data_IF_228960801641
#
_entry.id   IF_228960801641
#
_cell.length_a   1.000
_cell.length_b   1.000
_cell.length_c   1.000
_cell.angle_alpha   90.00
_cell.angle_beta   90.00
_cell.angle_gamma   90.00
#
_symmetry.space_group_name_H-M   'P 1'
#
loop_
_entity.id
_entity.type
_entity.pdbx_description
1 polymer ?
#
# COMPACT_ATOMS: atom_id res chain seq x y z
N UNK A 1 -39.01 75.34 -41.86
CA UNK A 1 -39.81 73.96 -42.55
C UNK A 1 -39.50 73.11 -42.33
N UNK A 2 -39.91 71.82 -41.63
CA UNK A 2 -40.05 70.52 -41.30
C UNK A 2 -38.89 70.31 -40.54
N UNK A 3 -39.17 69.49 -38.92
CA UNK A 3 -39.75 68.99 -38.48
C UNK A 3 -39.29 67.21 -39.06
N UNK A 4 -38.46 66.41 -37.57
CA UNK A 4 -38.73 65.42 -37.56
C UNK A 4 -37.89 64.68 -36.35
N UNK A 5 -38.27 64.79 -35.04
CA UNK A 5 -38.45 63.46 -34.30
C UNK A 5 -37.82 61.94 -34.11
N UNK A 6 -37.09 62.02 -32.78
CA UNK A 6 -37.25 60.66 -32.08
C UNK A 6 -36.87 59.40 -32.88
N UNK A 7 -35.55 59.09 -32.20
CA UNK A 7 -36.24 57.25 -31.73
C UNK A 7 -34.87 56.69 -30.97
N UNK A 8 -35.43 56.32 -29.43
CA UNK A 8 -34.23 56.04 -28.61
C UNK A 8 -34.04 54.48 -28.90
N UNK A 9 -32.82 53.98 -28.73
CA UNK A 9 -32.72 52.67 -28.62
C UNK A 9 -31.68 52.75 -27.37
N UNK A 10 -32.29 52.59 -25.83
CA UNK A 10 -31.67 52.10 -24.81
C UNK A 10 -31.37 50.48 -24.68
N UNK A 11 -30.07 50.60 -24.92
CA UNK A 11 -29.66 48.60 -25.01
C UNK A 11 -29.07 48.81 -23.70
N UNK A 12 -30.27 48.17 -23.28
CA UNK A 12 -30.10 47.24 -21.45
C UNK A 12 -28.69 46.19 -21.60
N UNK A 13 -27.86 46.53 -21.50
CA UNK A 13 -26.65 45.50 -21.40
C UNK A 13 -26.90 45.25 -19.80
N UNK A 14 -27.58 43.65 -19.99
CA UNK A 14 -27.58 43.18 -18.83
C UNK A 14 -26.62 42.04 -18.46
N UNK A 15 -25.89 42.55 -17.82
CA UNK A 15 -24.43 42.20 -17.19
C UNK A 15 -25.21 40.99 -16.11
N UNK A 16 -25.64 39.97 -16.56
CA UNK A 16 -25.89 38.75 -15.97
C UNK A 16 -24.56 38.22 -15.68
N UNK A 17 -23.91 38.74 -14.28
CA UNK A 17 -22.74 38.20 -13.28
C UNK A 17 -23.69 36.97 -12.71
N UNK A 18 -23.64 36.07 -13.72
CA UNK A 18 -23.60 34.40 -12.86
C UNK A 18 -22.61 34.51 -12.07
N UNK A 19 -23.08 34.68 -10.66
CA UNK A 19 -22.30 33.90 -9.38
C UNK A 19 -21.68 32.63 -10.32
N UNK A 20 -20.40 32.76 -10.63
CA UNK A 20 -19.37 31.10 -10.95
C UNK A 20 -19.69 30.65 -9.25
N UNK A 21 -20.09 30.27 -8.90
CA UNK A 21 -20.14 29.46 -8.05
C UNK A 21 -19.26 28.51 -7.33
N UNK A 22 -18.14 28.98 -6.95
CA UNK A 22 -17.15 28.41 -6.36
C UNK A 22 -17.16 27.19 -5.44
N UNK A 23 -17.78 26.04 -6.20
CA UNK A 23 -18.08 24.95 -5.89
C UNK A 23 -16.71 23.92 -5.97
N UNK A 24 -15.81 24.39 -6.21
CA UNK A 24 -14.29 23.62 -6.64
C UNK A 24 -13.66 23.27 -5.84
N UNK A 25 -13.66 23.30 -4.39
CA UNK A 25 -12.89 23.30 -3.63
C UNK A 25 -12.87 21.79 -2.86
N UNK A 26 -13.41 21.19 -2.96
CA UNK A 26 -13.46 19.84 -2.75
C UNK A 26 -12.65 18.56 -3.68
N UNK A 27 -12.85 18.84 -4.79
CA UNK A 27 -12.67 18.24 -5.66
C UNK A 27 -10.45 17.44 -5.85
N UNK A 28 -10.17 17.01 -5.02
CA UNK A 28 -9.34 16.16 -5.30
C UNK A 28 -9.66 14.81 -5.17
N UNK A 29 -9.97 13.58 -6.43
CA UNK A 29 -10.51 12.74 -6.39
C UNK A 29 -8.96 11.44 -6.34
N UNK A 30 -8.20 11.99 -6.14
CA UNK A 30 -6.66 11.04 -6.18
C UNK A 30 -6.37 11.29 -4.53
N UNK A 31 -7.59 11.83 -3.88
CA UNK A 31 -6.64 11.65 -2.67
C UNK A 31 -8.14 11.48 -2.03
N UNK A 32 -8.70 9.99 -1.03
CA UNK A 32 -9.44 9.58 -0.29
C UNK A 32 -8.87 8.62 0.55
N UNK A 33 -9.00 8.92 1.98
CA UNK A 33 -8.22 8.21 2.61
C UNK A 33 -9.14 7.37 3.72
N UNK A 34 -10.52 7.21 3.23
CA UNK A 34 -11.41 6.22 3.49
C UNK A 34 -11.71 6.24 5.19
N UNK A 35 -12.25 7.25 5.72
CA UNK A 35 -11.66 7.91 6.89
C UNK A 35 -13.41 7.00 7.70
N UNK A 36 -14.27 7.24 6.61
CA UNK A 36 -15.51 6.63 7.44
C UNK A 36 -15.81 5.23 7.48
N UNK A 37 -14.44 4.25 7.24
CA UNK A 37 -14.65 2.71 7.36
C UNK A 37 -13.51 2.64 8.68
N UNK A 38 -12.70 3.66 9.78
CA UNK A 38 -11.95 3.39 10.62
C UNK A 38 -12.84 2.87 11.92
N UNK A 39 -12.83 2.34 12.90
CA UNK A 39 -13.46 1.37 13.55
C UNK A 39 -13.90 2.35 14.77
N UNK A 40 -12.92 3.31 15.04
CA UNK A 40 -12.76 4.47 16.02
C UNK A 40 -13.02 5.65 15.65
N UNK A 41 -13.75 6.57 16.34
CA UNK A 41 -14.29 7.95 16.45
C UNK A 41 -12.98 8.78 16.46
N UNK A 42 -12.02 8.73 17.42
CA UNK A 42 -11.03 9.82 17.13
C UNK A 42 -10.07 9.61 16.16
N UNK A 43 -9.61 8.17 15.44
CA UNK A 43 -9.17 7.72 14.09
C UNK A 43 -9.95 8.54 13.23
N UNK A 44 -11.30 8.44 12.96
CA UNK A 44 -11.72 9.13 11.89
C UNK A 44 -11.52 10.78 11.84
N UNK A 45 -11.68 11.10 13.23
CA UNK A 45 -11.46 12.84 12.86
C UNK A 45 -9.93 13.10 12.66
N UNK A 46 -9.17 12.32 13.18
CA UNK A 46 -7.37 12.85 12.89
C UNK A 46 -7.28 12.36 11.23
N UNK A 47 -8.13 10.91 10.82
CA UNK A 47 -8.03 11.14 9.64
C UNK A 47 -8.69 12.18 8.28
N UNK A 48 -9.87 12.68 8.55
CA UNK A 48 -10.44 14.00 8.02
C UNK A 48 -9.65 15.05 7.74
N UNK A 49 -8.88 15.21 9.16
CA UNK A 49 -7.61 16.33 8.86
C UNK A 49 -6.73 16.11 8.10
N UNK A 50 -6.66 15.05 8.21
CA UNK A 50 -5.23 14.38 7.66
C UNK A 50 -5.58 14.43 6.24
N UNK A 51 -6.80 14.38 5.71
CA UNK A 51 -7.17 14.41 3.71
C UNK A 51 -7.49 15.51 3.96
N UNK A 52 -7.92 17.00 4.70
CA UNK A 52 -8.42 17.53 4.28
C UNK A 52 -7.25 18.73 3.68
N UNK A 53 -6.39 18.23 4.79
CA UNK A 53 -4.72 18.33 4.06
C UNK A 53 -4.06 18.63 2.89
N UNK A 54 -4.13 17.26 2.74
CA UNK A 54 -3.89 16.54 1.39
C UNK A 54 -4.24 16.80 0.21
N UNK A 55 -6.27 16.93 0.37
CA UNK A 55 -6.68 18.06 -0.66
C UNK A 55 -5.99 18.99 -0.75
N UNK A 56 -6.20 19.73 0.12
CA UNK A 56 -5.54 21.29 -0.43
C UNK A 56 -4.27 21.02 -1.11
N UNK A 57 -3.35 20.32 -0.50
CA UNK A 57 -2.04 20.09 -1.32
C UNK A 57 -1.82 19.76 -2.72
N UNK A 58 -3.07 18.74 -2.77
CA UNK A 58 -3.21 18.56 -4.38
C UNK A 58 -3.98 19.33 -5.05
N UNK A 59 -4.92 20.12 -4.47
CA UNK A 59 -5.48 21.44 -5.37
C UNK A 59 -4.35 22.37 -6.12
N UNK A 60 -3.49 22.51 -4.69
CA UNK A 60 -1.96 23.57 -5.27
C UNK A 60 -1.56 23.14 -5.96
N UNK A 61 -1.02 21.80 -6.09
CA UNK A 61 -0.30 20.83 -6.93
C UNK A 61 -0.87 20.43 -8.38
N UNK A 62 -1.88 21.07 -8.92
CA UNK A 62 -2.65 20.96 -10.45
C UNK A 62 -2.91 19.47 -10.13
N UNK A 63 -3.97 19.01 -9.25
CA UNK A 63 -4.46 17.80 -8.51
C UNK A 63 -3.75 16.32 -8.37
N UNK A 64 -2.37 16.52 -8.55
CA UNK A 64 -1.63 15.95 -7.99
C UNK A 64 -1.41 15.60 -6.50
N UNK A 65 -1.27 14.27 -5.76
CA UNK A 65 -1.10 14.29 -4.46
C UNK A 65 0.32 14.35 -4.21
N UNK A 66 0.89 15.30 -3.40
CA UNK A 66 2.14 15.26 -2.55
C UNK A 66 2.96 14.44 -1.31
N UNK A 67 1.75 13.71 -0.93
CA UNK A 67 1.52 12.55 0.40
C UNK A 67 0.70 11.76 0.41
N UNK A 68 0.85 11.21 1.36
CA UNK A 68 -0.12 9.39 1.71
C UNK A 68 -0.97 10.05 3.04
N UNK A 69 -2.25 9.08 2.15
CA UNK A 69 -2.81 8.63 3.96
C UNK A 69 -2.13 8.01 4.91
N UNK A 70 -1.66 8.65 5.66
CA UNK A 70 -1.30 8.13 6.64
C UNK A 70 -2.14 7.32 8.02
N UNK A 71 -2.83 8.00 8.13
CA UNK A 71 -4.31 7.64 9.01
C UNK A 71 -5.38 6.97 7.99
N UNK A 72 -5.65 6.02 7.71
CA UNK A 72 -6.30 5.56 6.27
C UNK A 72 -7.26 4.04 6.77
N UNK A 73 -8.54 4.20 6.28
CA UNK A 73 -9.33 2.58 5.92
C UNK A 73 -8.58 1.89 4.62
N UNK A 74 -9.16 0.73 4.61
CA UNK A 74 -8.75 0.12 3.74
C UNK A 74 -8.72 0.43 2.32
N UNK A 75 -9.57 1.11 1.90
CA UNK A 75 -9.53 1.61 0.33
C UNK A 75 -9.21 2.94 0.45
N UNK A 76 -8.43 3.31 1.23
CA UNK A 76 -7.14 4.62 1.34
C UNK A 76 -6.66 4.82 0.02
N UNK A 77 -7.00 5.91 -0.81
CA UNK A 77 -5.74 6.61 -1.86
C UNK A 77 -5.09 7.45 -1.62
N UNK A 78 -3.59 8.17 -1.70
CA UNK A 78 -3.04 7.33 -2.11
C UNK A 78 -2.28 6.95 -0.72
N UNK A 79 -1.61 5.43 -1.22
CA UNK A 79 -0.91 4.74 0.30
C UNK A 79 0.76 4.76 -0.70
N UNK A 80 1.48 4.50 -0.04
CA UNK A 80 2.93 4.00 -0.27
C UNK A 80 3.05 3.00 -0.69
N UNK A 81 1.94 1.90 -0.44
CA UNK A 81 2.01 0.43 -0.60
C UNK A 81 2.66 0.23 -2.25
N UNK A 82 3.10 -0.95 -1.72
CA UNK A 82 3.93 -1.73 -3.14
C UNK A 82 2.89 -2.36 -3.93
N UNK A 83 1.63 -3.00 -3.35
CA UNK A 83 0.56 -3.27 -4.39
C UNK A 83 -0.28 -2.26 -4.32
N UNK A 84 -0.52 -2.66 -5.58
CA UNK A 84 -1.84 -1.90 -6.77
C UNK A 84 -2.75 -2.07 -6.85
N UNK A 85 -4.00 -1.63 -6.03
CA UNK A 85 -5.42 -2.18 -5.87
C UNK A 85 -5.90 -1.85 -7.37
N UNK A 86 -6.05 -2.47 -8.64
CA UNK A 86 -6.61 -2.26 -9.24
C UNK A 86 -8.07 -2.80 -9.72
N UNK A 87 -9.27 -2.22 -10.61
CA UNK A 87 -10.16 -3.15 -10.43
C UNK A 87 -10.08 -4.18 -11.32
N UNK A 88 -10.30 -5.27 -11.18
CA UNK A 88 -10.62 -6.59 -12.12
C UNK A 88 -11.68 -7.00 -12.43
N UNK A 89 -11.96 -7.68 -13.58
CA UNK A 89 -13.25 -7.62 -14.21
C UNK A 89 -13.88 -8.97 -13.05
N UNK A 90 -15.07 -9.26 -13.47
CA UNK A 90 -15.92 -10.98 -12.89
C UNK A 90 -15.88 -11.58 -14.41
N UNK A 91 -15.32 -12.82 -14.01
CA UNK A 91 -15.25 -13.74 -14.90
C UNK A 91 -16.23 -15.06 -14.79
N UNK A 92 -17.06 -15.46 -16.12
CA UNK A 92 -18.05 -16.09 -16.03
C UNK A 92 -17.76 -17.75 -15.08
N UNK A 93 -18.44 -18.31 -15.18
CA UNK A 93 -18.12 -19.51 -14.53
C UNK A 93 -17.43 -20.32 -15.07
N UNK A 94 -17.80 -20.78 -16.56
CA UNK A 94 -17.30 -21.71 -17.52
C UNK A 94 -15.34 -21.01 -17.63
N UNK A 95 -15.14 -20.15 -17.03
CA UNK A 95 -13.48 -20.00 -16.95
C UNK A 95 -12.63 -19.86 -15.75
N UNK A 96 -13.98 -20.05 -14.67
CA UNK A 96 -12.99 -20.17 -13.10
C UNK A 96 -12.09 -21.28 -13.07
N UNK A 97 -12.71 -22.54 -13.93
CA UNK A 97 -11.50 -23.72 -13.59
C UNK A 97 -10.01 -22.89 -14.39
N UNK A 98 -10.35 -22.80 -15.83
CA UNK A 98 -8.62 -22.42 -16.17
C UNK A 98 -8.09 -21.28 -15.47
N UNK A 99 -8.68 -20.22 -15.42
CA UNK A 99 -8.30 -19.00 -14.35
C UNK A 99 -7.84 -19.65 -12.99
N UNK A 100 -8.23 -20.75 -12.32
CA UNK A 100 -7.44 -21.48 -11.13
C UNK A 100 -6.07 -22.26 -11.30
N UNK A 101 -6.49 -22.98 -13.03
CA UNK A 101 -5.26 -23.60 -13.29
C UNK A 101 -3.98 -22.84 -13.78
N UNK A 102 -4.56 -21.64 -14.91
CA UNK A 102 -3.30 -20.42 -14.98
C UNK A 102 -2.93 -20.33 -13.66
N UNK A 103 -3.43 -19.77 -12.42
CA UNK A 103 -3.21 -18.99 -11.42
C UNK A 103 -1.80 -20.26 -10.99
N UNK A 104 -2.50 -21.77 -10.89
CA UNK A 104 -1.12 -22.72 -10.59
C UNK A 104 0.14 -22.66 -11.40
N UNK A 105 -0.03 -22.47 -12.48
CA UNK A 105 0.57 -22.45 -13.29
C UNK A 105 1.61 -21.12 -13.23
N UNK A 106 1.23 -20.13 -12.79
CA UNK A 106 1.98 -18.65 -12.71
C UNK A 106 2.85 -19.02 -11.53
N UNK A 107 2.40 -19.44 -10.34
CA UNK A 107 2.90 -19.96 -8.75
C UNK A 107 3.86 -21.16 -9.31
N UNK A 108 3.83 -22.08 -10.53
CA UNK A 108 4.74 -23.09 -10.59
C UNK A 108 5.89 -22.11 -11.38
N UNK A 109 5.86 -21.11 -12.09
CA UNK A 109 6.52 -20.18 -12.69
C UNK A 109 7.46 -19.41 -11.91
N UNK A 110 7.22 -18.83 -10.95
CA UNK A 110 7.69 -18.00 -9.87
C UNK A 110 8.20 -19.03 -8.79
N UNK A 111 8.02 -19.93 -8.74
CA UNK A 111 9.23 -20.63 -7.93
C UNK A 111 10.75 -21.38 -8.95
N UNK A 112 10.14 -21.75 -9.91
CA UNK A 112 11.30 -21.78 -11.03
C UNK A 112 12.21 -20.43 -11.43
N UNK A 113 11.43 -19.19 -11.25
CA UNK A 113 12.34 -18.52 -11.75
C UNK A 113 13.38 -17.71 -10.16
N UNK A 114 12.57 -18.20 -9.07
CA UNK A 114 13.39 -17.91 -8.34
C UNK A 114 14.35 -18.81 -7.75
N UNK A 115 14.07 -20.00 -7.87
CA UNK A 115 15.28 -21.44 -7.94
C UNK A 115 16.41 -20.68 -9.12
N UNK A 116 16.33 -20.41 -10.74
CA UNK A 116 17.04 -19.85 -11.37
C UNK A 116 17.29 -18.57 -10.99
N UNK A 117 17.08 -17.42 -10.34
CA UNK A 117 17.89 -16.84 -9.23
C UNK A 117 18.67 -16.92 -8.67
N UNK A 118 18.26 -17.62 -7.81
CA UNK A 118 19.31 -18.17 -6.94
C UNK A 118 20.89 -18.72 -7.12
N UNK A 119 20.51 -19.29 -8.44
CA UNK A 119 21.35 -19.95 -9.09
C UNK A 119 22.36 -19.02 -9.96
N UNK A 120 21.98 -18.18 -10.85
CA UNK A 120 22.29 -17.25 -11.31
C UNK A 120 23.61 -16.13 -9.96
N UNK A 121 22.93 -15.87 -9.10
CA UNK A 121 23.65 -15.24 -8.05
C UNK A 121 25.36 -16.30 -7.94
N UNK A 122 24.65 -17.58 -7.36
CA UNK A 122 25.70 -18.22 -6.81
C UNK A 122 26.85 -18.31 -8.10
N UNK A 123 26.39 -18.40 -9.51
CA UNK A 123 27.62 -18.32 -10.34
C UNK A 123 28.29 -17.20 -10.33
N UNK A 124 27.95 -16.07 -9.85
CA UNK A 124 27.91 -14.73 -10.39
C UNK A 124 27.48 -13.65 -11.18
N UNK A 125 27.04 -14.47 -12.20
CA UNK A 125 26.03 -13.94 -12.99
C UNK A 125 25.05 -13.16 -12.45
N UNK A 126 25.51 -12.01 -12.39
CA UNK A 126 24.75 -10.57 -11.68
C UNK A 126 23.21 -10.16 -12.81
N UNK A 127 23.87 -10.09 -13.71
CA UNK A 127 22.49 -9.84 -14.80
C UNK A 127 21.73 -10.19 -15.22
N UNK A 128 21.84 -11.71 -15.34
CA UNK A 128 21.47 -12.88 -15.83
C UNK A 128 20.24 -12.77 -14.56
N UNK A 129 20.77 -12.90 -13.36
CA UNK A 129 19.96 -12.86 -11.91
C UNK A 129 18.77 -11.66 -11.92
N UNK A 130 19.31 -10.48 -12.10
CA UNK A 130 18.39 -9.11 -12.40
C UNK A 130 17.54 -9.43 -13.45
N UNK A 131 18.07 -9.98 -14.47
CA UNK A 131 16.97 -10.32 -15.41
C UNK A 131 15.75 -11.16 -15.01
N UNK A 132 16.08 -12.27 -14.83
CA UNK A 132 14.97 -13.20 -14.19
C UNK A 132 14.12 -12.68 -12.65
N UNK A 133 14.91 -12.38 -11.81
CA UNK A 133 13.92 -11.09 -10.95
C UNK A 133 13.30 -10.70 -11.30
N UNK A 134 13.59 -9.56 -12.56
CA UNK A 134 12.51 -8.70 -13.09
C UNK A 134 11.51 -9.32 -13.78
N UNK A 135 11.19 -10.87 -14.01
CA UNK A 135 10.23 -10.94 -14.86
C UNK A 135 9.29 -11.62 -13.73
N UNK A 136 10.16 -12.13 -12.60
CA UNK A 136 9.82 -12.43 -11.10
C UNK A 136 8.58 -11.75 -10.90
N UNK A 137 9.06 -10.40 -10.63
CA UNK A 137 8.52 -9.59 -9.93
C UNK A 137 7.16 -8.82 -11.12
N UNK A 138 6.68 -9.32 -12.15
CA UNK A 138 5.64 -9.45 -13.14
C UNK A 138 5.15 -10.33 -13.14
N UNK A 139 5.36 -11.54 -12.67
CA UNK A 139 4.48 -13.24 -12.48
C UNK A 139 3.99 -12.62 -10.97
N UNK A 140 4.41 -12.16 -9.85
CA UNK A 140 3.93 -11.88 -8.71
C UNK A 140 2.75 -11.15 -9.00
N UNK A 141 2.97 -9.96 -9.40
CA UNK A 141 1.61 -9.24 -9.77
C UNK A 141 0.81 -9.71 -10.57
N UNK A 142 0.72 -10.43 -11.60
CA UNK A 142 -0.11 -11.61 -12.32
C UNK A 142 -1.01 -12.45 -11.67
N UNK A 143 -0.29 -13.04 -10.89
CA UNK A 143 -0.42 -14.08 -9.70
C UNK A 143 -1.74 -13.65 -8.83
N UNK A 144 -1.23 -12.39 -8.03
CA UNK A 144 -1.84 -11.68 -7.31
C UNK A 144 -3.20 -10.73 -7.67
N UNK A 145 -3.58 -10.20 -9.34
CA UNK A 145 -4.68 -9.94 -10.16
C UNK A 145 -5.39 -10.90 -10.60
N UNK A 146 -4.77 -12.37 -11.02
CA UNK A 146 -5.40 -13.64 -11.09
C UNK A 146 -6.24 -13.65 -9.79
N UNK A 147 -4.96 -14.17 -9.05
CA UNK A 147 -6.02 -14.42 -7.55
C UNK A 147 -7.48 -13.39 -7.11
N UNK A 148 -7.15 -12.20 -7.54
CA UNK A 148 -8.51 -10.96 -7.07
C UNK A 148 -9.56 -11.23 -7.86
N UNK A 149 -9.14 -11.77 -9.20
CA UNK A 149 -10.19 -11.97 -10.18
C UNK A 149 -11.28 -13.02 -10.12
N UNK A 150 -10.56 -14.06 -9.55
CA UNK A 150 -11.13 -15.66 -9.22
C UNK A 150 -11.92 -15.21 -8.06
N UNK A 151 -11.01 -14.90 -6.81
CA UNK A 151 -12.03 -14.52 -5.87
C UNK A 151 -13.09 -13.78 -5.82
N UNK A 152 -13.22 -11.93 -6.72
CA UNK A 152 -14.27 -11.47 -6.51
C UNK A 152 -15.07 -12.52 -7.53
N UNK A 153 -15.07 -13.24 -8.85
CA UNK A 153 -15.64 -13.33 -9.87
C UNK A 153 -16.48 -15.05 -8.67
N UNK A 154 -16.09 -15.96 -7.94
CA UNK A 154 -16.37 -16.60 -7.19
C UNK A 154 -17.74 -16.39 -6.00
N UNK A 155 -17.17 -14.39 -5.75
CA UNK A 155 -18.21 -13.83 -4.66
C UNK A 155 -19.54 -13.40 -5.10
N UNK A 156 -19.10 -12.82 -6.61
CA UNK A 156 -20.21 -12.65 -7.08
C UNK A 156 -21.32 -13.72 -8.07
N UNK A 157 -20.71 -15.06 -7.55
CA UNK A 157 -21.90 -16.08 -7.80
C UNK A 157 -22.35 -16.79 -7.03
N UNK A 158 -22.49 -15.95 -5.77
CA UNK A 158 -23.03 -16.20 -4.06
C UNK A 158 -22.03 -17.42 -3.53
N UNK A 159 -20.93 -17.46 -4.00
CA UNK A 159 -19.79 -18.23 -3.35
C UNK A 159 -18.90 -18.38 -2.55
N UNK A 160 -18.96 -17.49 -1.65
CA UNK A 160 -18.34 -16.80 -0.73
C UNK A 160 -17.22 -17.41 0.27
N UNK A 161 -17.72 -18.68 0.39
CA UNK A 161 -16.79 -19.87 1.19
C UNK A 161 -15.47 -20.53 0.49
N UNK A 162 -16.04 -20.27 -1.23
CA UNK A 162 -15.05 -20.75 -1.75
C UNK A 162 -13.87 -19.65 -2.05
N UNK A 163 -14.86 -18.31 -2.11
CA UNK A 163 -13.73 -17.06 -1.93
C UNK A 163 -12.76 -17.01 -0.91
N UNK A 164 -13.32 -17.03 0.21
CA UNK A 164 -12.54 -16.98 1.57
C UNK A 164 -11.59 -17.75 1.12
N UNK A 165 -12.31 -19.31 1.03
CA UNK A 165 -10.68 -20.55 1.23
C UNK A 165 -9.64 -20.06 0.01
N UNK A 166 -10.15 -19.16 -1.10
CA UNK A 166 -8.85 -19.16 -2.20
C UNK A 166 -8.33 -18.17 -1.70
N UNK A 167 -8.35 -17.32 -0.92
CA UNK A 167 -7.89 -16.09 -0.47
C UNK A 167 -6.94 -16.89 0.91
N UNK A 168 -7.33 -17.55 1.65
CA UNK A 168 -6.66 -17.88 2.81
C UNK A 168 -5.79 -19.12 2.43
N UNK A 169 -5.80 -19.34 1.24
CA UNK A 169 -5.01 -20.91 0.60
C UNK A 169 -3.84 -19.23 0.12
N UNK A 170 -3.66 -18.56 -0.58
CA UNK A 170 -3.00 -17.67 -0.95
C UNK A 170 -2.34 -17.03 -0.47
N UNK A 171 -3.03 -16.45 0.85
CA UNK A 171 -2.20 -15.98 1.61
C UNK A 171 -1.15 -16.74 2.28
N UNK A 172 -1.28 -18.19 2.56
CA UNK A 172 -0.25 -18.82 3.09
C UNK A 172 1.15 -19.30 2.01
N UNK A 173 0.58 -19.23 0.34
CA UNK A 173 1.51 -19.31 -0.15
C UNK A 173 2.63 -18.31 -0.30
N UNK A 174 1.81 -17.01 -0.42
CA UNK A 174 2.49 -16.06 -0.34
C UNK A 174 3.64 -15.30 0.79
N UNK A 175 3.12 -15.45 2.00
CA UNK A 175 4.32 -15.89 3.32
C UNK A 175 5.18 -16.86 3.16
N UNK A 176 4.94 -17.53 2.36
CA UNK A 176 5.97 -18.35 2.24
C UNK A 176 7.55 -18.61 1.41
N UNK A 177 6.88 -17.42 0.46
CA UNK A 177 7.12 -16.91 -1.02
C UNK A 177 8.16 -15.95 0.04
N UNK A 178 7.34 -14.41 1.08
CA UNK A 178 7.85 -13.53 1.08
C UNK A 178 8.92 -13.50 2.04
N UNK A 179 9.20 -14.98 2.82
CA UNK A 179 9.74 -15.04 3.93
C UNK A 179 11.16 -15.93 3.20
N UNK A 180 11.21 -16.86 2.38
CA UNK A 180 11.96 -17.20 1.27
C UNK A 180 13.04 -16.08 0.97
N UNK A 181 12.29 -14.73 -0.01
CA UNK A 181 12.50 -13.60 -0.24
C UNK A 181 13.70 -12.24 0.43
N UNK A 182 12.63 -12.86 2.08
CA UNK A 182 13.26 -11.98 2.80
C UNK A 182 14.62 -12.39 2.97
N UNK A 183 14.63 -13.98 3.75
CA UNK A 183 15.93 -14.33 4.11
C UNK A 183 17.36 -14.07 3.17
N UNK A 184 16.97 -14.04 2.01
CA UNK A 184 17.66 -14.00 0.49
C UNK A 184 17.91 -12.76 0.63
N UNK A 185 17.37 -11.96 0.62
CA UNK A 185 17.78 -10.79 0.93
C UNK A 185 18.81 -9.87 1.34
N UNK A 186 18.33 -10.47 3.00
CA UNK A 186 19.36 -10.02 3.67
C UNK A 186 20.74 -10.98 3.66
N UNK A 187 20.64 -11.81 4.17
CA UNK A 187 21.64 -12.76 3.29
C UNK A 187 22.71 -11.81 1.74
N UNK A 188 21.80 -11.49 1.27
CA UNK A 188 22.90 -10.41 0.30
C UNK A 188 23.70 -9.34 0.54
N UNK A 189 22.74 -8.69 1.43
CA UNK A 189 23.08 -7.45 2.17
C UNK A 189 24.63 -7.55 2.73
N UNK A 190 24.39 -9.67 3.80
CA UNK A 190 25.36 -9.40 4.75
C UNK A 190 26.74 -10.14 3.49
N UNK A 191 26.25 -10.60 1.93
CA UNK A 191 27.41 -11.00 1.47
C UNK A 191 28.38 -9.56 0.55
N UNK A 192 27.42 -8.67 0.33
CA UNK A 192 27.68 -7.41 0.16
C UNK A 192 28.88 -6.71 0.60
N UNK A 193 28.17 -6.48 2.33
CA UNK A 193 29.12 -6.17 3.55
C UNK A 193 30.33 -6.53 3.64
N UNK A 194 30.81 -7.57 2.74
CA UNK A 194 32.15 -8.35 3.49
C UNK A 194 32.46 -8.87 1.92
N UNK A 195 32.08 -8.00 0.87
CA UNK A 195 32.90 -8.04 -0.53
C UNK A 195 33.94 -7.34 -0.51
N UNK A 196 34.87 -7.38 -1.65
CA UNK A 196 36.02 -5.93 -1.42
C UNK A 196 35.79 -5.72 -2.98
N UNK A 197 35.47 -6.27 -3.70
CA UNK A 197 34.49 -5.96 -5.16
C UNK A 197 33.76 -4.74 -5.55
N UNK A 198 33.66 -3.85 -5.75
CA UNK A 198 32.97 -2.71 -5.81
C UNK A 198 31.67 -2.75 -6.59
N UNK A 199 32.28 -3.88 -7.87
CA UNK A 199 30.98 -4.06 -8.65
C UNK A 199 30.29 -5.04 -8.56
N UNK A 200 31.18 -6.41 -7.34
CA UNK A 200 29.92 -7.36 -6.98
C UNK A 200 29.41 -7.04 -5.65
N UNK A 201 29.89 -5.81 -5.00
CA UNK A 201 28.99 -5.19 -3.92
C UNK A 201 27.73 -4.78 -4.30
N UNK A 202 28.04 -3.45 -5.32
CA UNK A 202 26.98 -2.66 -6.16
C UNK A 202 26.27 -3.48 -6.36
N UNK A 203 26.38 -4.76 -7.57
CA UNK A 203 25.36 -5.68 -7.49
C UNK A 203 24.84 -6.22 -6.41
N UNK A 204 25.23 -7.04 -5.80
CA UNK A 204 24.80 -7.62 -4.58
C UNK A 204 23.53 -6.31 -3.63
N UNK A 205 23.83 -5.56 -3.56
CA UNK A 205 23.12 -4.44 -3.20
C UNK A 205 21.57 -4.23 -3.48
N UNK A 206 22.10 -4.28 -4.82
CA UNK A 206 20.90 -4.06 -5.99
C UNK A 206 20.36 -5.14 -5.94
N UNK A 207 20.37 -5.92 -6.26
CA UNK A 207 19.45 -7.86 -5.98
C UNK A 207 19.31 -7.76 -4.64
N UNK A 208 20.15 -7.24 -3.29
CA UNK A 208 19.50 -7.96 -2.14
C UNK A 208 18.23 -6.71 -1.66
N UNK A 209 18.14 -5.53 -2.30
CA UNK A 209 17.21 -4.55 -2.12
C UNK A 209 15.61 -5.52 -3.14
N UNK A 210 16.24 -5.44 -4.23
CA UNK A 210 14.68 -6.63 -5.26
C UNK A 210 14.47 -7.68 -4.20
N UNK A 211 14.80 -8.28 -3.79
CA UNK A 211 14.87 -9.54 -2.84
C UNK A 211 13.70 -8.68 -1.83
N UNK A 212 14.18 -7.96 -0.94
CA UNK A 212 13.56 -7.40 0.13
C UNK A 212 12.09 -6.53 -0.23
N UNK A 213 12.29 -5.87 -1.52
CA UNK A 213 10.79 -5.30 -1.83
C UNK A 213 9.64 -6.22 -2.40
N UNK A 214 10.16 -7.37 -3.04
CA UNK A 214 9.95 -8.31 -3.45
C UNK A 214 9.06 -8.98 -2.25
N UNK A 215 9.30 -9.31 -1.17
CA UNK A 215 9.33 -10.16 -0.15
C UNK A 215 8.23 -8.89 0.61
N UNK A 216 8.02 -7.79 0.79
CA UNK A 216 7.44 -6.63 1.30
C UNK A 216 6.34 -6.71 0.68
N UNK A 217 6.43 -6.53 -0.60
CA UNK A 217 5.09 -6.59 -1.65
C UNK A 217 4.34 -7.95 -1.59
N UNK A 218 4.92 -9.05 -1.31
CA UNK A 218 4.51 -10.31 -1.01
C UNK A 218 3.75 -10.93 0.50
N UNK A 219 4.20 -9.92 1.08
CA UNK A 219 3.84 -10.06 2.59
C UNK A 219 2.43 -9.16 2.62
N UNK A 220 2.46 -7.77 1.83
CA UNK A 220 1.22 -6.91 1.73
C UNK A 220 -0.25 -7.88 1.08
N UNK A 221 0.41 -8.56 -0.15
CA UNK A 221 -0.17 -9.25 -0.88
C UNK A 221 -1.30 -10.34 0.10
N UNK A 222 -0.41 -11.12 0.84
CA UNK A 222 -0.63 -11.73 2.36
C UNK A 222 -1.54 -11.20 3.06
N UNK A 223 -1.62 -10.08 3.26
CA UNK A 223 -2.03 -9.45 4.12
C UNK A 223 -3.68 -8.91 3.84
N UNK A 224 -3.61 -8.29 2.90
CA UNK A 224 -4.68 -8.35 2.03
C UNK A 224 -5.71 -9.38 1.70
N UNK A 225 -4.83 -10.38 1.49
CA UNK A 225 -5.60 -11.74 1.27
C UNK A 225 -6.15 -12.39 2.61
N UNK A 226 -5.34 -11.99 3.56
CA UNK A 226 -6.23 -12.74 5.02
C UNK A 226 -7.67 -11.31 5.41
N UNK A 227 -6.76 -10.13 5.16
CA UNK A 227 -8.13 -9.36 5.27
C UNK A 227 -9.54 -9.92 4.54
N UNK A 228 -9.14 -10.50 3.28
CA UNK A 228 -10.37 -10.75 2.10
C UNK A 228 -11.17 -12.02 2.73
N UNK A 229 -9.92 -13.14 3.64
CA UNK A 229 -10.80 -14.03 4.26
C UNK A 229 -11.48 -13.89 5.24
N UNK A 230 -11.46 -12.57 5.83
CA UNK A 230 -11.83 -12.77 7.47
C UNK A 230 -11.08 -12.76 8.77
N UNK A 231 -9.70 -12.78 8.16
CA UNK A 231 -8.63 -13.28 9.19
C UNK A 231 -8.12 -12.44 9.76
N UNK A 232 -8.30 -11.28 10.28
CA UNK A 232 -8.10 -10.36 10.75
C UNK A 232 -6.69 -10.27 11.77
N UNK A 233 -6.81 -11.02 12.29
CA UNK A 233 -6.05 -11.33 13.56
C UNK A 233 -4.70 -11.86 12.85
N UNK A 234 -4.81 -12.38 11.55
CA UNK A 234 -3.58 -13.36 10.58
C UNK A 234 -2.94 -11.87 9.57
N UNK A 235 -4.06 -10.81 9.20
CA UNK A 235 -3.38 -10.14 8.72
C UNK A 235 -2.76 -9.10 9.11
N UNK A 236 -2.71 -8.71 10.94
CA UNK A 236 -2.38 -7.84 11.89
C UNK A 236 -0.75 -8.34 11.74
N UNK A 237 -0.56 -9.50 11.85
CA UNK A 237 0.92 -10.31 12.05
C UNK A 237 1.40 -10.39 10.89
N UNK A 238 1.21 -10.13 9.78
CA UNK A 238 1.53 -10.00 7.88
C UNK A 238 1.75 -8.70 7.89
N UNK A 239 1.03 -7.95 8.18
CA UNK A 239 1.51 -6.46 7.84
C UNK A 239 2.24 -6.14 8.96
N UNK A 240 2.77 -6.67 10.15
CA UNK A 240 3.57 -6.33 10.93
C UNK A 240 5.41 -6.28 10.05
N UNK A 241 5.19 -7.88 9.65
CA UNK A 241 6.28 -8.25 8.87
C UNK A 241 6.42 -7.80 7.59
N UNK A 242 5.58 -7.06 7.01
CA UNK A 242 5.92 -6.27 5.82
C UNK A 242 5.90 -4.89 6.39
N UNK A 243 6.13 -4.57 7.31
CA UNK A 243 6.79 -3.28 8.36
C UNK A 243 8.25 -3.59 8.71
N UNK A 244 8.27 -4.56 8.98
CA UNK A 244 9.45 -5.21 9.55
C UNK A 244 10.79 -5.18 8.00
N UNK A 245 10.22 -5.78 7.01
CA UNK A 245 11.14 -5.74 5.91
C UNK A 245 10.82 -4.14 5.37
N UNK A 246 11.00 -3.00 5.39
CA UNK A 246 10.32 -2.35 4.95
C UNK A 246 11.65 -1.10 5.67
N UNK A 247 11.34 -1.68 7.20
CA UNK A 247 12.48 -1.19 8.05
C UNK A 247 14.15 -1.79 7.95
N UNK A 248 14.27 -2.71 7.24
CA UNK A 248 15.35 -2.97 6.75
C UNK A 248 16.08 -2.35 5.42
N UNK A 249 14.78 -2.17 4.83
CA UNK A 249 15.34 -1.51 3.48
C UNK A 249 15.64 -0.07 3.88
N UNK A 250 15.05 0.65 4.69
CA UNK A 250 14.69 2.05 5.68
C UNK A 250 16.64 2.32 6.18
N UNK A 251 16.54 1.13 6.70
CA UNK A 251 17.75 1.27 8.00
C UNK A 251 18.78 1.05 6.18
N UNK A 252 19.49 0.32 5.68
CA UNK A 252 19.83 0.13 4.55
C UNK A 252 20.14 1.57 4.07
N UNK A 253 19.44 2.23 3.16
CA UNK A 253 19.16 3.36 2.97
C UNK A 253 19.66 4.19 3.44
N UNK A 254 19.35 4.47 4.81
CA UNK A 254 19.76 5.19 5.43
C UNK A 254 21.31 5.26 5.54
N UNK A 255 21.92 4.20 5.39
CA UNK A 255 23.43 3.67 5.80
C UNK A 255 24.13 4.06 4.38
N UNK A 256 23.61 4.09 3.59
CA UNK A 256 23.97 4.19 2.27
C UNK A 256 24.15 5.58 1.79
N UNK A 257 23.64 6.79 2.81
CA UNK A 257 23.58 7.62 2.55
C UNK A 257 21.94 8.68 1.44
N UNK A 258 21.14 7.98 1.45
CA UNK A 258 20.31 7.95 0.32
C UNK A 258 19.67 9.27 0.46
N UNK A 259 18.77 9.49 -0.43
CA UNK A 259 18.36 10.74 -0.48
C UNK A 259 16.87 11.09 0.47
N UNK A 260 16.51 12.15 0.92
CA UNK A 260 15.14 12.51 1.87
C UNK A 260 13.77 11.70 1.45
N UNK A 261 13.75 12.04 -0.12
CA UNK A 261 12.65 11.31 -0.77
C UNK A 261 12.48 10.10 -0.51
N UNK A 262 14.43 8.98 -0.60
CA UNK A 262 13.93 7.74 -0.29
C UNK A 262 13.82 7.08 1.20
N UNK A 263 14.08 8.15 1.88
CA UNK A 263 14.22 7.87 3.18
C UNK A 263 12.42 7.95 3.91
N UNK A 264 12.03 9.04 3.17
CA UNK A 264 10.54 9.51 3.56
C UNK A 264 9.35 8.01 2.99
N UNK A 265 9.98 7.88 1.66
CA UNK A 265 9.38 6.97 1.16
C UNK A 265 8.93 5.44 2.09
N UNK A 266 9.88 5.08 2.49
CA UNK A 266 10.65 4.14 2.92
C UNK A 266 10.07 3.87 4.39
N UNK A 267 10.48 5.19 5.29
CA UNK A 267 9.48 6.14 6.41
C UNK A 267 8.25 5.37 6.48
N UNK A 268 7.60 5.99 5.24
CA UNK A 268 5.79 6.17 4.98
C UNK A 268 5.37 4.69 4.98
N UNK A 269 6.04 4.06 3.94
CA UNK A 269 5.61 2.24 4.24
C UNK A 269 6.05 1.94 5.34
N UNK A 270 6.64 2.05 6.41
CA UNK A 270 6.80 1.00 8.03
C UNK A 270 5.44 1.32 9.13
N UNK A 271 5.04 2.58 8.49
CA UNK A 271 4.38 3.57 9.37
C UNK A 271 2.82 3.12 8.53
N UNK A 272 2.32 3.11 7.58
CA UNK A 272 1.53 2.59 6.82
C UNK A 272 0.91 1.31 7.10
N UNK A 273 1.92 0.87 6.92
CA UNK A 273 1.73 -1.06 7.36
C UNK A 273 1.16 -0.98 8.95
N UNK A 274 2.37 -0.59 9.93
CA UNK A 274 1.95 -0.32 11.26
C UNK A 274 0.29 -0.09 11.70
N UNK A 275 0.17 1.12 11.30
CA UNK A 275 -0.99 1.61 11.24
C UNK A 275 -1.96 0.24 10.64
N UNK A 276 -2.08 -0.12 9.83
CA UNK A 276 -2.79 -1.60 8.80
C UNK A 276 -2.55 -2.49 9.87
N UNK A 277 -1.82 -2.76 10.42
CA UNK A 277 -1.56 -3.53 11.70
C UNK A 277 -2.02 -3.68 13.03
N UNK A 278 -2.37 -2.28 13.35
CA UNK A 278 -3.26 -1.94 14.72
C UNK A 278 -4.72 -1.62 14.27
N UNK A 279 -5.02 -1.47 13.01
CA UNK A 279 -6.63 -1.68 12.04
C UNK A 279 -6.97 -2.71 12.59
N UNK A 280 -6.23 -3.37 11.96
CA UNK A 280 -6.63 -5.31 12.13
C UNK A 280 -6.73 -5.69 13.56
N UNK A 281 -5.73 -5.19 14.38
CA UNK A 281 -6.03 -5.38 16.07
C UNK A 281 -7.36 -5.31 16.66
N UNK A 282 -7.19 -3.54 16.60
CA UNK A 282 -8.71 -3.09 16.76
C UNK A 282 -10.21 -3.82 16.34
N UNK A 283 -9.75 -4.46 15.20
CA UNK A 283 -10.94 -5.35 14.47
C UNK A 283 -11.56 -6.54 15.55
N UNK A 284 -10.27 -7.06 16.09
CA UNK A 284 -10.20 -8.40 17.01
C UNK A 284 -10.30 -8.28 18.03
N UNK A 285 -10.54 -6.75 18.89
CA UNK A 285 -11.00 -6.61 19.94
C UNK A 285 -9.41 -6.78 20.74
N UNK A 286 -8.39 -6.43 20.35
CA UNK A 286 -6.97 -6.41 21.21
C UNK A 286 -6.59 -5.09 20.34
N UNK A 287 -7.31 -4.10 22.35
CA UNK A 287 -6.87 -2.35 21.97
C UNK A 287 -4.63 -2.32 22.40
N UNK A 288 -4.41 -3.44 23.59
CA UNK A 288 -3.79 -2.83 23.15
C UNK A 288 -2.43 -3.63 22.75
N UNK A 289 -2.50 -4.27 21.85
CA UNK A 289 -1.79 -4.68 20.65
C UNK A 289 -2.18 -3.46 19.59
N UNK A 290 -3.35 -3.17 19.16
CA UNK A 290 -3.27 -2.00 18.39
C UNK A 290 -3.04 -0.61 18.63
N UNK A 291 -2.95 -0.43 20.04
CA UNK A 291 -2.04 0.63 20.29
C UNK A 291 -0.62 0.82 20.56
N UNK A 292 -0.12 -0.56 20.86
CA UNK A 292 1.46 -0.98 20.20
C UNK A 292 2.01 -0.50 19.15
N UNK A 293 0.75 -1.36 18.33
CA UNK A 293 1.18 -1.10 16.65
C UNK A 293 1.51 0.56 16.20
N UNK A 294 0.58 1.24 17.15
CA UNK A 294 0.61 2.62 15.93
C UNK A 294 1.01 3.87 16.90
N UNK A 295 1.89 3.07 18.10
CA UNK A 295 2.84 3.77 18.65
C UNK A 295 3.90 3.72 18.25
N UNK A 296 4.35 2.47 17.44
CA UNK A 296 5.26 1.95 16.72
C UNK A 296 5.53 2.86 15.30
N UNK A 297 4.04 2.44 14.72
CA UNK A 297 3.99 3.79 13.48
C UNK A 297 4.24 5.22 13.93
N UNK A 298 3.77 5.88 14.50
CA UNK A 298 4.41 7.29 14.93
C UNK A 298 5.71 7.31 14.89
N UNK A 299 6.57 6.23 15.16
CA UNK A 299 8.61 6.90 14.98
C UNK A 299 8.63 6.53 13.41
N UNK A 300 7.57 6.59 12.77
CA UNK A 300 8.09 6.93 10.98
C UNK A 300 6.98 8.01 10.51
N UNK A 301 6.59 8.49 11.05
CA UNK A 301 5.65 9.72 10.51
C UNK A 301 6.68 10.95 10.71
N UNK A 302 7.36 11.15 9.78
CA UNK A 302 8.07 11.95 9.66
C UNK A 302 7.18 13.79 9.44
N UNK A 303 7.73 14.66 9.96
CA UNK A 303 7.05 15.92 10.15
C UNK A 303 5.58 15.77 10.48
N UNK A 304 5.11 14.68 11.47
CA UNK A 304 3.52 14.95 11.76
C UNK A 304 3.44 14.09 13.00
N UNK A 305 4.21 14.71 13.91
CA UNK A 305 4.06 14.57 15.35
C UNK A 305 2.60 14.86 16.20
N UNK A 306 2.41 15.44 15.41
CA UNK A 306 0.98 16.60 15.81
C UNK A 306 -0.46 15.19 15.87
N UNK A 307 -0.68 14.52 14.49
CA UNK A 307 -1.56 13.86 14.03
C UNK A 307 -1.34 12.33 15.39
N UNK A 308 -0.56 12.15 16.03
CA UNK A 308 -0.72 10.63 16.65
C UNK A 308 -1.19 10.87 18.29
N UNK A 309 -0.34 12.27 18.52
CA UNK A 309 -0.96 12.17 20.27
C UNK A 309 -2.22 12.22 20.25
N UNK A 310 -3.05 13.02 19.08
CA UNK A 310 -4.53 12.59 18.88
C UNK A 310 -4.72 10.86 18.63
N UNK A 311 -4.29 10.44 18.03
CA UNK A 311 -4.67 8.91 18.09
C UNK A 311 -4.56 8.28 19.08
N UNK A 312 -3.38 8.42 19.96
CA UNK A 312 -3.62 7.77 20.95
C UNK A 312 -3.70 7.98 22.69
N UNK A 313 -4.45 9.37 22.28
CA UNK A 313 -5.41 9.74 23.36
C UNK A 313 -6.88 9.19 23.02
N UNK A 314 -7.41 8.89 22.40
CA UNK A 314 -8.55 8.01 22.75
C UNK A 314 -8.70 6.38 22.75
N UNK A 315 -6.77 6.19 23.34
CA UNK A 315 -7.04 4.97 24.36
C UNK A 315 -6.98 4.97 25.70
N UNK A 316 -7.28 6.04 26.04
CA UNK A 316 -7.09 6.86 27.96
C UNK A 316 -5.59 6.09 28.74
N UNK A 317 -5.56 6.64 29.59
CA UNK A 317 -4.81 6.37 30.42
C UNK A 317 -4.60 4.89 31.21
N UNK A 318 -5.01 3.87 30.35
CA UNK A 318 -5.04 2.43 30.95
C UNK A 318 -4.16 1.95 31.76
N UNK A 319 -3.29 2.59 32.38
CA UNK A 319 -1.72 2.49 33.15
C UNK A 319 -2.26 2.64 34.83
N UNK A 320 -3.44 2.55 34.95
CA UNK A 320 -3.90 2.92 36.30
C UNK A 320 -4.95 2.03 36.68
N UNK A 321 -4.87 1.03 36.28
CA UNK A 321 -5.93 -0.40 36.70
C UNK A 321 -5.41 -1.63 36.91
N UNK A 322 -3.84 -1.69 37.20
CA UNK A 322 -3.41 -3.12 38.40
C UNK A 322 -3.09 -2.46 39.18
N UNK A 323 -4.01 -2.77 40.59
CA UNK A 323 -3.52 -3.34 41.80
C UNK A 323 -4.59 -4.42 41.76
#
# INVERSE_FOLDING_TARGET
>A
MVCRVSFFILSIAACFAFPIGAVAADNCPAVDCDCASLPKEHWRSVCYKEESQLKRQCIANSSQPLGYCLVHGPAAKPLPLAVEMTEVSVLPESKLEQAQENSRQVYWSLRSDFDMFEDFIRIEAYKEAKVVFDVFGKNLDALFSNQRQLTKSFASLNKERKARNLWYGYAGKSISMAESLRKLGLKLLKKRNADNDSSRERALGILALKALRSSSKAFEMAAQSYTSAGADKKAAFVWRDASAVSLAILKYKRAEGAPDSHLNYYSNQVAVRLFRTGYHWQLVERPDDAFNALRDSRNYFLNKSYLISTLLDGYGDTSVAEN
#
